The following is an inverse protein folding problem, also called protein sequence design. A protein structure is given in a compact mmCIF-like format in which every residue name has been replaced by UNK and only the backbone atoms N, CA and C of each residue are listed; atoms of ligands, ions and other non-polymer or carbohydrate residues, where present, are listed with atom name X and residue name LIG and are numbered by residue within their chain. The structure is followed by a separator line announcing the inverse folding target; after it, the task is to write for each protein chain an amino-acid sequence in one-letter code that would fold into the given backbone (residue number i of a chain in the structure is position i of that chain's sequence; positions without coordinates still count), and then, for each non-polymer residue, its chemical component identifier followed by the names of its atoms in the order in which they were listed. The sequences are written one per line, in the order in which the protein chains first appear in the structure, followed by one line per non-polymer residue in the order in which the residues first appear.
data_IF_458692304576
#
_entry.id   IF_458692304576
#
_cell.length_a   1.000
_cell.length_b   1.000
_cell.length_c   1.000
_cell.angle_alpha   90.00
_cell.angle_beta   90.00
_cell.angle_gamma   90.00
#
_symmetry.space_group_name_H-M   'P 1'
#
loop_
_entity.id
_entity.type
_entity.pdbx_description
1 polymer ?
#
# COMPACT_ATOMS: atom_id res chain seq x y z
N UNK A 1 6.72 -2.42 19.79
CA UNK A 1 5.83 -2.80 20.03
C UNK A 1 4.73 -2.33 18.98
N UNK A 2 3.73 -2.82 18.23
CA UNK A 2 2.69 -2.13 17.04
C UNK A 2 1.59 -1.85 18.00
N UNK A 3 1.28 -0.24 17.98
CA UNK A 3 0.23 0.13 18.51
C UNK A 3 -0.79 -0.45 18.25
N UNK A 4 -1.81 -0.89 18.90
CA UNK A 4 -3.03 -1.58 18.55
C UNK A 4 -4.23 -0.52 18.71
N UNK A 5 -4.18 1.44 18.71
CA UNK A 5 -4.84 1.66 19.14
C UNK A 5 -6.02 2.15 17.70
N UNK A 6 -6.58 0.62 17.47
CA UNK A 6 -7.93 0.29 15.94
C UNK A 6 -7.92 -0.43 15.14
N UNK A 7 -6.74 -1.73 15.36
CA UNK A 7 -6.83 -2.99 14.64
C UNK A 7 -6.63 -3.24 13.42
N UNK A 8 -5.21 -2.41 13.08
CA UNK A 8 -4.34 -2.19 12.37
C UNK A 8 -3.07 -1.95 12.69
N UNK A 9 -1.88 -2.09 11.36
CA UNK A 9 -0.83 -1.74 11.51
C UNK A 9 -0.20 -1.04 10.55
N UNK A 10 0.21 0.23 10.48
CA UNK A 10 0.87 0.93 9.15
C UNK A 10 2.44 1.63 9.41
N UNK A 11 2.42 1.75 8.42
CA UNK A 11 3.71 2.12 8.27
C UNK A 11 4.36 2.70 6.86
N UNK A 12 5.64 3.33 6.66
CA UNK A 12 6.20 3.29 5.66
C UNK A 12 7.55 2.85 5.20
N UNK A 13 7.74 3.12 3.87
CA UNK A 13 9.13 2.25 3.34
C UNK A 13 10.20 3.46 3.91
N UNK A 14 11.56 2.94 3.66
CA UNK A 14 12.86 3.65 4.49
C UNK A 14 12.79 5.01 4.04
N UNK A 15 12.31 5.07 2.57
CA UNK A 15 12.40 6.66 1.70
C UNK A 15 11.30 7.22 1.93
N UNK A 16 10.43 6.88 2.64
CA UNK A 16 9.03 7.54 3.10
C UNK A 16 8.16 7.85 1.97
N UNK A 17 8.46 7.25 0.39
CA UNK A 17 7.97 6.81 -0.69
C UNK A 17 6.52 6.55 -1.02
N UNK A 18 6.56 5.33 -0.38
CA UNK A 18 5.63 4.46 -0.14
C UNK A 18 5.13 4.24 1.30
N UNK A 19 3.62 4.73 1.68
CA UNK A 19 2.47 4.20 2.68
C UNK A 19 1.99 3.60 2.71
N UNK A 20 1.81 2.53 3.75
CA UNK A 20 0.92 1.26 3.99
C UNK A 20 -0.14 0.59 4.98
N UNK A 21 -0.58 0.28 5.26
CA UNK A 21 -1.43 0.34 6.06
C UNK A 21 -2.10 -1.81 5.86
N UNK A 22 -2.17 -2.12 7.07
CA UNK A 22 -3.43 -3.03 6.83
C UNK A 22 -4.04 -3.05 8.24
N UNK A 23 -5.32 -3.43 8.16
CA UNK A 23 -6.11 -3.36 9.45
C UNK A 23 -7.65 -3.96 8.85
N UNK A 24 -8.41 -4.66 10.06
CA UNK A 24 -9.58 -5.69 10.33
C UNK A 24 -10.61 -4.97 9.28
N UNK A 25 -10.55 -3.52 8.84
CA UNK A 25 -11.79 -3.42 8.10
C UNK A 25 -11.71 -2.84 6.56
N UNK A 26 -12.56 -3.46 6.14
CA UNK A 26 -12.72 -3.19 4.69
C UNK A 26 -11.84 -1.54 3.85
N UNK A 27 -11.27 -2.07 2.96
CA UNK A 27 -10.34 -0.78 2.60
C UNK A 27 -9.47 -0.14 3.19
N UNK A 28 -9.13 -1.42 4.25
CA UNK A 28 -7.96 -0.54 5.18
C UNK A 28 -6.80 -0.89 4.79
N UNK A 29 -6.58 -2.52 3.94
CA UNK A 29 -5.63 -3.15 3.81
C UNK A 29 -4.98 -2.49 2.79
N UNK A 30 -3.52 -2.27 2.37
CA UNK A 30 -2.95 -1.86 0.84
C UNK A 30 -1.86 -0.56 1.68
N UNK A 31 -0.90 -0.01 0.11
CA UNK A 31 -0.09 0.79 -0.02
C UNK A 31 -0.55 1.53 -1.13
N UNK A 32 -0.05 2.85 -0.78
CA UNK A 32 -0.20 3.72 -1.91
C UNK A 32 0.97 4.23 -1.84
N UNK A 33 1.75 5.26 -2.90
CA UNK A 33 2.42 6.25 -3.29
C UNK A 33 2.30 7.24 -4.36
N UNK A 34 2.53 8.98 -3.96
CA UNK A 34 2.62 9.84 -5.08
C UNK A 34 2.98 9.52 -6.30
N UNK A 35 4.44 9.13 -6.43
CA UNK A 35 5.50 8.83 -7.77
C UNK A 35 5.24 7.61 -7.83
N UNK A 36 4.81 6.28 -7.71
CA UNK A 36 4.39 5.27 -8.22
C UNK A 36 3.98 5.60 -9.39
N UNK A 37 3.93 4.65 -10.97
CA UNK A 37 2.92 4.31 -11.99
C UNK A 37 1.87 4.54 -11.84
N UNK A 38 0.95 4.62 -12.59
CA UNK A 38 -0.49 4.36 -12.65
C UNK A 38 -0.48 2.57 -12.62
N UNK A 39 -1.29 1.94 -12.04
CA UNK A 39 -1.46 0.23 -11.87
C UNK A 39 -2.16 -0.13 -13.32
N UNK A 40 -2.05 -0.77 -13.52
CA UNK A 40 -2.61 -1.42 -15.00
C UNK A 40 -3.94 -1.66 -14.18
N UNK A 41 -5.34 -0.97 -15.27
CA UNK A 41 -6.56 -1.66 -14.20
C UNK A 41 -7.17 -0.20 -13.25
N UNK A 42 -6.24 0.77 -13.06
CA UNK A 42 -6.26 2.00 -12.14
C UNK A 42 -7.39 3.01 -13.05
N UNK A 43 -8.14 3.62 -12.76
CA UNK A 43 -8.97 4.29 -13.33
C UNK A 43 -8.44 5.77 -12.68
N UNK A 44 -7.43 6.62 -13.27
CA UNK A 44 -7.34 7.95 -12.50
C UNK A 44 -7.98 8.68 -12.78
N UNK A 45 -8.63 8.64 -14.03
CA UNK A 45 -9.01 10.09 -14.42
C UNK A 45 -10.20 10.89 -13.70
N UNK A 46 -9.65 12.05 -12.99
CA UNK A 46 -10.45 12.94 -12.38
C UNK A 46 -10.30 13.97 -12.40
N UNK A 47 -11.95 14.99 -12.25
CA UNK A 47 -12.04 16.22 -13.21
C UNK A 47 -11.56 17.32 -11.94
N UNK A 48 -11.40 17.00 -10.88
CA UNK A 48 -10.66 18.11 -9.97
C UNK A 48 -9.26 17.88 -9.91
N UNK A 49 -8.46 16.30 -9.94
CA UNK A 49 -7.23 16.57 -9.30
C UNK A 49 -6.38 15.72 -10.84
N UNK A 50 -5.17 16.12 -11.00
CA UNK A 50 -4.42 15.43 -11.91
C UNK A 50 -3.77 14.45 -11.64
N UNK A 51 -3.45 13.21 -12.72
CA UNK A 51 -3.25 11.78 -12.20
C UNK A 51 -1.77 12.21 -10.79
N UNK A 52 -0.60 12.98 -11.39
CA UNK A 52 0.23 13.66 -10.91
C UNK A 52 0.05 13.63 -8.92
N UNK A 53 -1.12 14.48 -8.82
CA UNK A 53 -1.66 15.08 -7.56
C UNK A 53 -1.93 13.67 -7.18
N UNK A 54 -2.59 12.76 -7.48
CA UNK A 54 -3.13 11.58 -6.96
C UNK A 54 -2.03 10.44 -6.53
N UNK A 55 -1.99 9.84 -5.43
CA UNK A 55 -1.42 8.87 -5.10
C UNK A 55 -2.06 7.59 -5.63
N UNK A 56 -1.21 6.37 -6.10
CA UNK A 56 -1.48 5.34 -7.13
C UNK A 56 -1.14 4.22 -6.11
N UNK A 57 -1.47 2.87 -6.07
CA UNK A 57 -1.36 1.98 -5.21
C UNK A 57 -2.66 0.78 -5.11
N UNK A 58 -2.65 0.22 -4.24
CA UNK A 58 -3.56 -0.83 -4.44
C UNK A 58 -3.86 -1.21 -2.92
N UNK A 59 -5.38 -1.48 -3.11
CA UNK A 59 -6.01 -2.15 -2.22
C UNK A 59 -6.05 -4.08 -1.88
N UNK A 60 -5.84 -4.01 -0.95
CA UNK A 60 -6.37 -5.63 -0.55
C UNK A 60 -7.52 -5.92 0.49
N UNK A 61 -8.37 -6.94 -0.08
CA UNK A 61 -9.44 -7.41 0.71
C UNK A 61 -9.88 -8.76 0.43
N UNK A 62 -9.47 -9.45 1.62
CA UNK A 62 -9.57 -11.18 1.54
C UNK A 62 -8.49 -11.40 0.18
N UNK A 63 -9.57 -12.20 -1.12
CA UNK A 63 -8.86 -12.55 -2.02
C UNK A 63 -8.22 -11.94 -3.37
N UNK A 64 -8.69 -10.10 -3.38
CA UNK A 64 -8.64 -9.39 -4.44
C UNK A 64 -7.90 -8.25 -4.09
N UNK A 65 -6.88 -8.32 -4.69
CA UNK A 65 -6.53 -6.80 -5.25
C UNK A 65 -6.71 -5.63 -6.23
N UNK A 66 -7.17 -4.82 -5.73
CA UNK A 66 -8.16 -3.95 -6.09
C UNK A 66 -6.92 -2.54 -6.53
N UNK A 67 -6.14 -2.15 -8.05
CA UNK A 67 -5.62 -0.82 -8.25
C UNK A 67 -6.44 -0.19 -8.28
N UNK A 68 -6.22 1.15 -7.44
CA UNK A 68 -6.32 2.35 -7.17
C UNK A 68 -6.00 3.57 -7.19
N UNK A 69 -6.58 5.17 -7.95
CA UNK A 69 -5.87 6.20 -7.49
C UNK A 69 -6.59 6.80 -6.45
N UNK A 70 -6.12 7.30 -5.34
CA UNK A 70 -6.79 8.31 -4.06
C UNK A 70 -6.07 9.23 -4.18
N UNK A 71 -7.45 10.37 -4.01
CA UNK A 71 -7.03 11.83 -3.98
C UNK A 71 -6.88 12.28 -2.51
N UNK A 72 -6.87 11.36 -1.72
CA UNK A 72 -5.93 11.70 -0.37
C UNK A 72 -5.38 10.81 0.25
N UNK A 73 -4.26 10.74 1.23
CA UNK A 73 -3.75 10.27 1.93
C UNK A 73 -4.33 8.56 2.89
N UNK A 74 -4.78 7.73 2.21
CA UNK A 74 -5.20 6.94 2.61
C UNK A 74 -5.07 5.88 3.49
N UNK A 75 -3.79 5.68 3.21
CA UNK A 75 -2.46 4.44 4.09
C UNK A 75 -1.78 5.59 4.89
N UNK A 76 -1.97 6.70 4.83
CA UNK A 76 -0.69 7.62 5.47
C UNK A 76 -1.50 7.90 6.90
N UNK A 77 -1.02 7.93 8.32
CA UNK A 77 -1.10 8.03 9.14
C UNK A 77 -0.07 9.25 9.70
N UNK A 78 -0.69 10.27 10.48
CA UNK A 78 0.64 11.16 11.36
C UNK A 78 1.91 10.56 12.14
N UNK A 79 2.00 9.36 12.83
CA UNK A 79 3.18 9.11 13.13
C UNK A 79 3.33 7.25 12.64
N UNK A 80 3.83 7.07 10.91
CA UNK A 80 3.64 5.66 10.39
C UNK A 80 5.72 5.13 11.13
N UNK A 81 5.38 4.03 11.40
CA UNK A 81 6.49 3.32 11.67
C UNK A 81 7.81 3.40 10.36
N UNK A 82 8.89 3.06 10.51
CA UNK A 82 9.43 3.07 9.16
C UNK A 82 9.56 1.57 9.29
N UNK A 83 9.46 0.75 8.24
CA UNK A 83 9.45 -0.34 7.92
C UNK A 83 11.12 -0.61 7.26
N UNK A 84 12.15 -1.08 8.21
CA UNK A 84 13.54 -1.00 7.34
C UNK A 84 13.59 -2.58 6.09
N UNK A 85 14.56 -2.14 5.28
CA UNK A 85 14.71 -2.91 4.23
C UNK A 85 14.78 -4.72 4.52
N UNK A 86 14.63 -5.56 4.17
CA UNK A 86 14.73 -6.86 4.29
C UNK A 86 13.89 -7.19 5.58
N UNK A 87 12.65 -6.13 6.19
CA UNK A 87 11.71 -6.47 7.03
C UNK A 87 10.75 -6.95 6.47
N UNK A 88 9.82 -7.80 6.95
CA UNK A 88 8.05 -8.03 6.84
C UNK A 88 7.37 -7.66 8.08
N UNK A 89 6.62 -7.49 7.98
CA UNK A 89 5.03 -6.59 8.60
C UNK A 89 4.19 -7.77 8.25
N UNK A 90 3.25 -8.71 8.96
CA UNK A 90 1.79 -9.64 8.96
C UNK A 90 1.20 -9.03 9.73
N UNK A 91 -0.23 -9.18 9.30
CA UNK A 91 -1.41 -8.74 10.34
C UNK A 91 -2.30 -9.52 9.18
N UNK A 92 -3.10 -10.46 10.20
CA UNK A 92 -4.14 -11.99 9.49
C UNK A 92 -3.02 -12.51 8.59
N UNK A 93 -3.81 -12.84 6.92
CA UNK A 93 -3.24 -13.59 6.34
C UNK A 93 -2.42 -12.46 5.00
N UNK A 94 -2.79 -11.38 5.48
CA UNK A 94 -1.09 -10.56 4.34
C UNK A 94 -0.22 -10.41 5.04
N UNK A 95 1.18 -10.59 4.25
CA UNK A 95 2.43 -10.36 4.83
C UNK A 95 3.02 -9.02 3.52
N UNK A 96 3.37 -8.31 4.24
CA UNK A 96 4.06 -7.41 3.63
C UNK A 96 5.81 -7.20 3.88
N UNK A 97 6.23 -6.90 2.95
CA UNK A 97 8.17 -7.09 2.92
C UNK A 97 8.53 -5.69 1.77
N UNK A 98 9.22 -5.55 2.80
CA UNK A 98 9.89 -3.50 2.42
C UNK A 98 10.98 -4.46 1.79
N UNK A 99 11.95 -3.91 0.52
CA UNK A 99 12.76 -4.50 -0.39
C UNK A 99 13.34 -2.80 -1.23
N UNK A 100 14.49 -2.84 -0.99
CA UNK A 100 14.61 -1.80 -2.09
C UNK A 100 14.14 -1.16 -3.36
N UNK A 101 13.60 -2.84 -3.92
CA UNK A 101 13.21 -2.65 -5.26
C UNK A 101 11.61 -2.14 -5.77
N UNK A 102 11.13 -2.17 -3.86
CA UNK A 102 9.73 -1.96 -3.57
C UNK A 102 9.04 -2.49 -2.27
N UNK A 103 7.81 -2.24 -2.05
CA UNK A 103 7.24 -3.09 -1.33
C UNK A 103 5.95 -3.86 -1.92
N UNK A 104 6.20 -5.03 -1.38
CA UNK A 104 5.75 -6.58 -1.97
C UNK A 104 4.47 -7.04 -0.98
N UNK A 105 3.81 -7.28 -1.02
CA UNK A 105 2.50 -7.84 0.24
C UNK A 105 1.56 -8.91 -0.64
N UNK A 106 1.51 -9.70 0.01
CA UNK A 106 0.94 -11.18 -0.49
C UNK A 106 0.20 -11.75 0.73
N UNK A 107 -1.38 -12.27 -0.07
CA UNK A 107 -1.81 -13.24 1.22
C UNK A 107 -1.50 -14.63 1.30
N UNK A 108 -2.39 -15.11 1.72
CA UNK A 108 -1.53 -16.69 2.23
C UNK A 108 -2.12 -17.37 1.04
N UNK A 109 -3.46 -17.03 -0.38
CA UNK A 109 -3.24 -17.51 -1.21
C UNK A 109 -2.54 -17.48 -2.56
N UNK A 110 -1.61 -16.42 -2.38
CA UNK A 110 -0.65 -15.69 -3.76
C UNK A 110 -0.99 -14.88 -4.23
N UNK A 111 -2.09 -13.54 -3.84
CA UNK A 111 -2.66 -12.93 -4.68
C UNK A 111 -1.58 -11.73 -3.86
N UNK A 112 -1.21 -11.15 -4.62
CA UNK A 112 -0.50 -9.51 -4.03
C UNK A 112 -0.23 -8.51 -5.17
N UNK A 113 0.38 -7.59 -4.52
CA UNK A 113 1.31 -6.68 -5.37
C UNK A 113 2.88 -6.20 -5.28
N UNK A 114 3.47 -5.57 -6.38
CA UNK A 114 4.57 -5.11 -6.32
C UNK A 114 4.22 -3.76 -6.18
N UNK A 115 4.49 -2.23 -5.42
CA UNK A 115 4.69 -1.13 -5.75
C UNK A 115 5.80 -0.68 -5.10
N UNK A 116 6.35 0.52 -6.49
CA UNK A 116 7.67 0.80 -6.30
C UNK A 116 7.57 2.24 -7.15
N UNK A 117 8.48 3.00 -7.03
CA UNK A 117 8.46 3.88 -8.29
C UNK A 117 8.67 3.69 -9.85
N UNK A 118 8.71 2.08 -9.89
CA UNK A 118 9.17 1.98 -11.00
C UNK A 118 7.94 0.91 -11.82
N UNK A 119 7.29 0.20 -10.87
CA UNK A 119 6.56 -0.50 -11.23
C UNK A 119 5.17 -0.69 -10.06
N UNK A 120 4.25 -0.69 -10.34
CA UNK A 120 2.86 -0.80 -9.67
C UNK A 120 2.08 -2.12 -10.53
N UNK A 121 2.48 -3.39 -9.81
CA UNK A 121 1.80 -4.90 -10.72
C UNK A 121 1.15 -5.48 -9.42
N UNK A 122 0.14 -6.29 -9.87
CA UNK A 122 -1.13 -7.22 -9.18
C UNK A 122 -0.55 -8.58 -9.53
N UNK A 123 -0.76 -9.39 -8.53
CA UNK A 123 -0.17 -10.79 -9.03
C UNK A 123 -1.30 -12.07 -7.97
#
# INVERSE_FOLDING_TARGET
MFDDNGGGVAWKSPTGQISCRLATKTFESGCQSRTAPVPDGANCVNPTFTVDQLSKGFVMQNDTVTPLCFNQGVFSIEFPQVLPYERSITFDDITCTSRESGMSCTNGLGHGFVLSMQEARQF
#
